data_IF_329116581455
#
_entry.id   IF_329116581455
#
_cell.length_a   1.000
_cell.length_b   1.000
_cell.length_c   1.000
_cell.angle_alpha   90.00
_cell.angle_beta   90.00
_cell.angle_gamma   90.00
#
_symmetry.space_group_name_H-M   'P 1'
#
loop_
_entity.id
_entity.type
_entity.pdbx_description
1 polymer ?
#
# COMPACT_ATOMS: atom_id res chain seq x y z
N UNK A 1 8.34 20.57 -8.50
CA UNK A 1 9.48 20.12 -7.40
C UNK A 1 10.53 19.62 -9.23
N UNK A 2 11.98 19.88 -8.77
CA UNK A 2 13.04 19.26 -10.10
C UNK A 2 12.62 18.19 -10.23
N UNK A 3 12.52 17.87 -11.34
CA UNK A 3 12.20 16.77 -12.42
C UNK A 3 13.33 15.67 -11.55
N UNK A 4 14.74 15.87 -11.23
CA UNK A 4 15.99 15.04 -10.62
C UNK A 4 15.31 14.73 -8.83
N UNK A 5 15.01 15.27 -8.56
CA UNK A 5 14.59 14.90 -7.44
C UNK A 5 13.28 14.07 -6.91
N UNK A 6 12.18 14.36 -7.91
CA UNK A 6 11.35 13.55 -8.12
C UNK A 6 11.64 12.19 -8.83
N UNK A 7 12.16 11.93 -9.79
CA UNK A 7 13.01 10.73 -10.24
C UNK A 7 13.86 9.79 -9.16
N UNK A 8 14.43 10.50 -8.23
CA UNK A 8 15.30 10.06 -7.18
C UNK A 8 14.48 9.12 -6.00
N UNK A 9 13.03 10.04 -5.81
CA UNK A 9 12.26 9.45 -5.00
C UNK A 9 11.35 7.87 -5.49
N UNK A 10 11.27 7.84 -6.86
CA UNK A 10 10.77 6.94 -7.43
C UNK A 10 11.75 5.73 -7.53
N UNK A 11 12.86 5.89 -7.84
CA UNK A 11 14.19 5.23 -7.39
C UNK A 11 14.36 4.60 -6.16
N UNK A 12 14.21 5.12 -5.78
CA UNK A 12 13.75 4.96 -3.87
C UNK A 12 12.91 4.07 -3.44
N UNK A 13 11.79 4.46 -3.51
CA UNK A 13 10.48 3.98 -3.66
C UNK A 13 10.99 2.33 -4.39
N UNK A 14 11.36 2.28 -5.84
CA UNK A 14 11.26 0.75 -6.37
C UNK A 14 12.29 0.01 -5.66
N UNK A 15 13.08 0.27 -5.23
CA UNK A 15 14.53 -0.17 -3.86
C UNK A 15 13.77 -0.98 -2.90
N UNK A 16 12.93 0.27 -2.32
CA UNK A 16 11.95 0.22 -1.01
C UNK A 16 10.96 -1.24 -1.52
N UNK A 17 10.49 -1.12 -2.72
CA UNK A 17 9.58 -2.25 -2.84
C UNK A 17 10.67 -3.66 -3.25
N UNK A 18 11.29 -3.31 -4.19
CA UNK A 18 12.26 -4.97 -3.83
C UNK A 18 12.80 -5.22 -2.78
N UNK A 19 12.88 -4.35 -2.08
CA UNK A 19 13.48 -5.24 -0.57
C UNK A 19 12.28 -5.82 0.32
N UNK A 20 11.11 -5.30 0.20
CA UNK A 20 9.89 -5.28 0.48
C UNK A 20 8.91 -6.76 -0.24
N UNK A 21 9.57 -6.72 -1.72
CA UNK A 21 8.77 -8.07 -1.93
C UNK A 21 10.09 -9.17 -1.83
N UNK A 22 11.41 -8.81 -1.43
CA UNK A 22 12.35 -10.18 -0.77
C UNK A 22 11.84 -10.19 0.48
N UNK A 23 11.74 -9.54 1.46
CA UNK A 23 11.09 -9.39 3.02
C UNK A 23 9.96 -10.45 2.86
N UNK A 24 9.14 -10.13 2.11
CA UNK A 24 7.88 -11.12 2.04
C UNK A 24 7.90 -12.83 1.38
N UNK A 25 9.00 -13.04 0.69
CA UNK A 25 9.33 -14.25 0.10
C UNK A 25 9.88 -14.79 1.60
N UNK A 26 10.73 -14.16 2.38
CA UNK A 26 11.77 -14.83 3.46
C UNK A 26 10.91 -14.69 4.52
N UNK A 27 9.80 -14.32 4.76
CA UNK A 27 9.18 -13.95 6.37
C UNK A 27 7.68 -13.93 6.17
N UNK A 28 6.98 -14.67 5.02
CA UNK A 28 5.73 -15.05 4.67
C UNK A 28 4.93 -14.84 6.09
N UNK A 29 5.16 -14.87 6.42
CA UNK A 29 4.04 -15.27 8.57
C UNK A 29 4.45 -14.00 9.14
N UNK A 30 5.12 -13.13 8.73
CA UNK A 30 5.35 -11.60 9.51
C UNK A 30 4.47 -10.73 8.90
N UNK A 31 4.85 -10.70 7.10
CA UNK A 31 4.15 -10.29 6.38
C UNK A 31 3.34 -10.83 5.21
N UNK A 32 2.08 -11.10 5.79
CA UNK A 32 0.90 -12.25 5.33
C UNK A 32 0.23 -11.25 4.35
N UNK A 33 0.27 -10.00 4.52
CA UNK A 33 -1.15 -9.24 3.60
C UNK A 33 -0.46 -7.53 4.06
N UNK A 34 -0.54 -7.13 2.92
CA UNK A 34 -0.90 -5.58 2.81
C UNK A 34 -1.45 -4.62 3.50
N UNK A 35 -2.69 -5.02 4.17
CA UNK A 35 -4.18 -4.76 4.11
C UNK A 35 -3.36 -5.30 6.27
N UNK A 36 -3.31 -5.90 6.43
CA UNK A 36 -2.77 -6.62 7.88
C UNK A 36 -1.88 -5.64 8.37
N UNK A 37 -0.96 -4.94 7.48
CA UNK A 37 0.40 -4.09 8.28
C UNK A 37 -0.45 -3.03 8.14
N UNK A 38 0.58 -2.27 9.63
CA UNK A 38 1.40 -2.88 10.66
C UNK A 38 1.01 -3.80 11.57
N UNK A 39 -0.28 -4.50 11.51
CA UNK A 39 -1.27 -4.40 12.30
C UNK A 39 -0.81 -6.06 13.05
N UNK A 40 -0.27 -6.52 12.37
CA UNK A 40 0.67 -7.98 12.09
C UNK A 40 1.67 -7.79 13.02
N UNK A 41 2.48 -7.21 12.86
CA UNK A 41 3.87 -6.89 12.93
C UNK A 41 3.48 -6.04 14.67
N UNK A 42 2.58 -5.28 14.86
CA UNK A 42 2.50 -4.82 16.30
C UNK A 42 1.51 -5.93 17.36
N UNK A 43 0.95 -6.90 16.81
CA UNK A 43 0.47 -8.25 17.04
C UNK A 43 1.99 -9.15 17.71
N UNK A 44 2.48 -9.41 16.68
CA UNK A 44 3.36 -10.11 16.81
C UNK A 44 4.16 -9.76 17.84
N UNK A 45 4.38 -8.31 18.11
CA UNK A 45 5.26 -7.92 19.10
C UNK A 45 4.76 -7.97 20.41
N UNK A 46 4.02 -7.77 20.41
CA UNK A 46 2.53 -7.53 21.91
C UNK A 46 2.46 -8.93 22.32
N UNK A 47 2.22 -10.12 21.44
CA UNK A 47 1.44 -11.34 21.62
C UNK A 47 2.98 -11.97 22.58
N UNK A 48 4.28 -11.54 21.90
CA UNK A 48 5.72 -12.15 22.36
C UNK A 48 6.17 -11.76 23.72
N UNK A 49 5.87 -9.62 23.90
CA UNK A 49 6.01 -9.32 25.26
C UNK A 49 5.03 -10.08 25.99
N UNK A 50 3.65 -10.05 25.71
CA UNK A 50 2.49 -10.89 27.01
C UNK A 50 2.67 -11.98 27.65
N UNK A 51 3.73 -13.16 26.69
CA UNK A 51 4.41 -14.07 26.97
C UNK A 51 5.49 -14.39 27.56
N UNK A 52 6.01 -13.43 27.58
CA UNK A 52 7.67 -13.24 28.34
C UNK A 52 7.45 -13.09 30.07
N UNK A 53 6.36 -12.90 29.95
CA UNK A 53 6.23 -13.24 31.94
C UNK A 53 5.32 -11.79 32.58
N UNK A 54 4.93 -11.76 33.38
CA UNK A 54 4.09 -10.64 33.92
C UNK A 54 4.59 -9.53 34.01
N UNK A 55 5.89 -9.16 34.10
CA UNK A 55 6.61 -7.73 33.87
C UNK A 55 6.11 -7.77 32.11
N UNK A 56 6.88 -8.42 31.27
CA UNK A 56 6.37 -8.22 30.20
C UNK A 56 4.51 -7.82 29.53
N UNK A 57 3.18 -8.76 30.35
CA UNK A 57 2.26 -8.59 30.13
C UNK A 57 1.64 -7.26 30.60
N UNK A 58 2.33 -6.51 31.19
CA UNK A 58 2.13 -4.94 32.08
C UNK A 58 2.52 -4.05 30.92
N UNK A 59 3.72 -4.23 30.33
CA UNK A 59 4.69 -3.53 29.22
C UNK A 59 3.86 -3.35 27.62
N UNK A 60 3.14 -4.84 27.50
CA UNK A 60 2.72 -4.83 26.76
C UNK A 60 0.81 -4.01 26.65
N UNK A 61 0.78 -4.05 27.96
CA UNK A 61 -1.04 -4.02 28.08
C UNK A 61 -0.73 -1.93 28.01
N UNK A 62 0.48 -1.59 28.22
CA UNK A 62 0.82 0.05 28.16
C UNK A 62 1.21 0.10 26.88
N UNK A 63 1.88 -0.69 25.80
CA UNK A 63 2.27 -0.24 24.78
C UNK A 63 0.71 -0.75 24.12
N UNK A 64 -0.48 -1.48 23.75
CA UNK A 64 -0.97 -1.26 23.49
C UNK A 64 -1.96 -0.48 23.71
N UNK A 65 -2.36 0.26 24.54
CA UNK A 65 -2.79 1.66 25.22
C UNK A 65 -2.65 2.61 24.22
N UNK A 66 -0.96 2.73 24.71
CA UNK A 66 -0.29 4.02 23.90
C UNK A 66 -1.08 3.49 22.05
N UNK A 67 -0.69 2.99 21.77
CA UNK A 67 -0.84 2.68 20.43
C UNK A 67 -2.53 3.31 20.00
N UNK A 68 -3.11 2.52 20.67
CA UNK A 68 -4.37 2.48 20.17
C UNK A 68 -5.05 3.99 20.57
N UNK A 69 -4.51 4.69 20.96
CA UNK A 69 -4.78 6.11 21.72
C UNK A 69 -3.87 7.46 20.96
N UNK A 70 -3.35 6.45 19.58
CA UNK A 70 -2.62 7.28 19.13
C UNK A 70 -3.49 8.11 18.03
N UNK A 71 -5.14 8.03 17.12
CA UNK A 71 -5.65 8.76 16.27
C UNK A 71 -6.13 10.12 17.49
N UNK A 72 -6.11 9.27 18.92
CA UNK A 72 -7.15 10.39 19.71
C UNK A 72 -6.47 11.89 20.35
N UNK A 73 -4.69 11.76 20.45
CA UNK A 73 -3.08 11.96 21.36
C UNK A 73 -3.13 13.28 19.64
N UNK A 74 -3.05 12.54 18.27
CA UNK A 74 -3.66 13.05 17.47
C UNK A 74 -4.73 14.56 17.70
N UNK A 75 -5.57 13.93 17.14
CA UNK A 75 -7.16 15.09 17.65
C UNK A 75 -6.65 15.80 18.62
N UNK A 76 -6.28 15.78 20.28
CA UNK A 76 -6.05 16.49 20.66
C UNK A 76 -5.19 18.02 20.62
N UNK A 77 -3.45 17.14 20.18
CA UNK A 77 -2.71 18.07 19.43
C UNK A 77 -3.28 18.98 18.22
N UNK A 78 -4.06 18.90 17.36
CA UNK A 78 -4.65 19.81 16.66
C UNK A 78 -5.72 20.42 17.24
N UNK A 79 -6.87 20.02 18.03
CA UNK A 79 -7.62 21.05 19.27
C UNK A 79 -6.53 22.42 20.31
N UNK A 80 -5.89 21.46 20.04
CA UNK A 80 -4.47 22.72 21.22
C UNK A 80 -4.00 23.38 19.95
N UNK A 81 -3.43 23.25 18.95
CA UNK A 81 -3.17 24.28 17.62
C UNK A 81 -4.05 24.74 17.31
N UNK A 82 -5.27 24.61 17.49
CA UNK A 82 -6.57 25.60 16.54
C UNK A 82 -6.54 25.68 15.32
N UNK A 83 -6.48 24.02 15.06
CA UNK A 83 -6.66 23.65 13.39
C UNK A 83 -7.51 22.60 13.37
N UNK A 84 -8.18 22.33 14.14
CA UNK A 84 -9.28 21.23 14.16
C UNK A 84 -10.34 21.66 13.12
N UNK A 85 -10.68 20.63 12.61
CA UNK A 85 -12.16 20.57 11.74
C UNK A 85 -13.12 19.94 12.63
N UNK A 86 -14.54 20.00 11.86
CA UNK A 86 -15.65 19.11 12.63
C UNK A 86 -15.14 17.82 11.89
N UNK A 87 -15.06 17.37 10.97
CA UNK A 87 -14.22 16.14 10.14
C UNK A 87 -13.12 15.50 11.63
N UNK A 88 -12.39 16.32 12.25
CA UNK A 88 -11.48 15.47 13.03
C UNK A 88 -12.00 15.25 14.19
N UNK A 89 -13.21 15.25 14.53
CA UNK A 89 -14.32 14.40 15.16
C UNK A 89 -14.11 12.80 15.17
N UNK A 90 -13.92 12.37 14.06
CA UNK A 90 -13.77 10.34 13.42
C UNK A 90 -12.48 10.26 14.20
N UNK A 91 -11.66 11.45 14.74
CA UNK A 91 -10.26 10.69 15.63
C UNK A 91 -10.68 9.89 16.62
N UNK A 92 -11.46 10.18 17.77
CA UNK A 92 -11.40 9.23 18.43
C UNK A 92 -12.42 8.16 18.28
N UNK A 93 -13.49 8.22 17.20
CA UNK A 93 -14.14 6.92 16.77
C UNK A 93 -12.93 5.88 15.92
N UNK A 94 -12.04 6.67 15.49
CA UNK A 94 -10.77 5.96 15.14
C UNK A 94 -10.39 5.69 15.83
N UNK A 95 -9.72 5.96 17.11
CA UNK A 95 -9.29 5.30 18.02
C UNK A 95 -9.67 4.26 18.79
N UNK A 96 -11.59 4.23 19.35
CA UNK A 96 -12.19 3.04 19.44
C UNK A 96 -12.14 1.82 18.58
N UNK A 97 -12.04 2.75 17.29
CA UNK A 97 -12.02 1.12 15.76
C UNK A 97 -10.18 0.15 16.57
N UNK A 98 -9.56 1.21 16.48
CA UNK A 98 -8.36 0.95 16.95
C UNK A 98 -8.32 -0.17 17.91
N UNK A 99 -8.85 0.21 18.98
CA UNK A 99 -8.41 -0.79 20.45
C UNK A 99 -9.36 -2.21 19.82
N UNK A 100 -10.66 -2.11 19.11
CA UNK A 100 -11.22 -3.21 18.38
C UNK A 100 -10.16 -4.06 17.81
N UNK A 101 -9.77 -3.64 16.33
CA UNK A 101 -9.09 -4.21 15.27
C UNK A 101 -7.57 -4.93 16.51
N UNK A 102 -7.08 -3.92 17.27
CA UNK A 102 -5.87 -4.44 17.37
C UNK A 102 -6.41 -5.73 18.89
N UNK A 103 -6.99 -5.59 19.22
CA UNK A 103 -7.63 -6.96 20.65
C UNK A 103 -7.66 -8.12 19.93
N UNK A 104 -8.62 -7.50 18.53
CA UNK A 104 -8.88 -9.19 17.68
C UNK A 104 -7.52 -9.98 17.17
N UNK A 105 -7.04 -8.65 16.45
CA UNK A 105 -5.78 -9.30 15.89
C UNK A 105 -4.81 -9.52 17.22
N UNK A 106 -4.88 -9.31 18.32
CA UNK A 106 -3.84 -9.86 19.02
C UNK A 106 -4.45 -11.61 19.27
N UNK A 107 -5.91 -11.35 19.49
CA UNK A 107 -6.56 -13.01 19.88
C UNK A 107 -7.10 -13.62 18.93
N UNK A 108 -6.58 -14.28 18.02
CA UNK A 108 -7.48 -14.85 16.51
C UNK A 108 -8.33 -15.77 16.75
N UNK A 109 -8.23 -16.63 17.82
CA UNK A 109 -9.40 -16.85 18.42
C UNK A 109 -10.90 -16.70 18.54
N UNK A 110 -10.99 -15.72 19.22
CA UNK A 110 -12.09 -14.56 19.37
C UNK A 110 -12.88 -14.19 18.03
N UNK A 111 -12.58 -14.17 16.71
CA UNK A 111 -12.97 -13.67 15.76
C UNK A 111 -12.69 -14.83 14.63
N UNK A 112 -13.54 -15.37 14.68
CA UNK A 112 -13.53 -16.72 13.41
C UNK A 112 -14.51 -16.23 12.17
N UNK A 113 -13.15 -16.59 11.05
CA UNK A 113 -13.98 -16.35 9.91
C UNK A 113 -13.81 -17.55 9.03
N UNK A 114 -14.89 -18.29 8.28
CA UNK A 114 -14.56 -19.43 6.95
C UNK A 114 -13.42 -19.10 6.27
N UNK A 115 -12.66 -18.01 5.64
CA UNK A 115 -11.97 -17.68 4.73
C UNK A 115 -10.41 -17.54 5.33
N UNK A 116 -9.76 -18.22 4.67
CA UNK A 116 -8.63 -18.30 5.34
C UNK A 116 -7.55 -17.08 5.83
N UNK A 117 -7.24 -16.65 6.39
CA UNK A 117 -6.61 -15.16 7.02
C UNK A 117 -7.57 -13.99 6.63
N UNK A 118 -9.15 -14.54 6.85
CA UNK A 118 -10.52 -13.85 6.87
C UNK A 118 -10.37 -12.69 7.43
N UNK A 119 -10.23 -13.04 8.79
CA UNK A 119 -9.89 -12.32 10.05
C UNK A 119 -8.73 -11.03 9.96
N UNK A 120 -7.18 -10.93 9.28
CA UNK A 120 -6.51 -9.89 9.24
C UNK A 120 -7.37 -9.07 8.07
N UNK A 121 -7.64 -9.86 6.73
CA UNK A 121 -8.48 -9.02 5.48
C UNK A 121 -9.26 -7.99 6.52
N UNK A 122 -10.53 -8.38 6.89
CA UNK A 122 -11.59 -7.76 7.18
C UNK A 122 -11.17 -6.71 8.64
N UNK A 123 -10.87 -7.25 9.48
CA UNK A 123 -10.11 -5.76 10.52
C UNK A 123 -9.28 -4.91 10.23
N UNK A 124 -8.62 -4.55 8.84
CA UNK A 124 -7.52 -4.43 8.55
C UNK A 124 -8.24 -2.94 7.44
N UNK A 125 -8.82 -3.92 6.64
CA UNK A 125 -9.36 -3.61 5.45
C UNK A 125 -10.74 -2.41 6.05
N UNK A 126 -11.57 -2.99 7.31
CA UNK A 126 -12.25 -1.85 7.96
C UNK A 126 -11.64 -0.61 8.72
N UNK A 127 -10.37 -0.79 9.24
CA UNK A 127 -9.46 0.29 9.75
C UNK A 127 -9.03 1.51 8.82
N UNK A 128 -8.68 0.58 7.57
CA UNK A 128 -8.51 1.85 6.15
C UNK A 128 -8.90 2.10 5.73
N UNK A 129 -10.67 1.90 5.32
CA UNK A 129 -11.63 2.21 5.38
C UNK A 129 -11.91 3.41 5.77
N UNK A 130 -11.89 3.06 7.25
CA UNK A 130 -12.21 4.56 7.89
C UNK A 130 -11.65 5.47 8.08
N UNK A 131 -10.18 5.18 8.29
CA UNK A 131 -9.18 6.08 7.97
C UNK A 131 -8.67 6.89 6.67
N UNK A 132 -9.20 5.85 5.63
CA UNK A 132 -8.63 6.90 4.35
C UNK A 132 -10.04 7.88 3.98
N UNK A 133 -11.46 7.59 4.80
CA UNK A 133 -12.14 8.10 4.93
C UNK A 133 -12.10 9.82 5.58
N UNK A 134 -11.75 9.19 5.83
CA UNK A 134 -11.38 10.48 6.95
C UNK A 134 -10.66 11.36 6.62
N UNK A 135 -9.27 10.96 6.08
CA UNK A 135 -8.40 11.85 5.44
C UNK A 135 -8.60 12.31 4.17
N UNK A 136 -9.73 11.75 3.39
CA UNK A 136 -10.26 11.71 1.93
C UNK A 136 -11.36 13.40 2.66
N UNK A 137 -11.77 12.72 3.48
CA UNK A 137 -12.71 14.49 4.41
C UNK A 137 -11.83 15.47 4.58
N UNK A 138 -11.11 15.28 5.29
CA UNK A 138 -9.80 16.46 5.78
C UNK A 138 -9.35 17.37 4.85
N UNK A 139 -8.95 16.06 3.85
CA UNK A 139 -8.02 16.96 2.44
C UNK A 139 -9.36 17.26 1.86
N UNK A 140 -10.68 17.34 1.31
CA UNK A 140 -11.64 17.93 0.67
C UNK A 140 -12.34 18.80 1.23
N UNK A 141 -12.28 19.30 2.99
CA UNK A 141 -12.34 20.35 3.84
C UNK A 141 -11.43 21.49 3.75
N UNK A 142 -10.00 20.96 3.17
CA UNK A 142 -9.15 22.05 3.10
C UNK A 142 -8.81 22.30 1.93
N UNK A 143 -9.53 21.54 0.36
CA UNK A 143 -9.71 22.26 -0.48
C UNK A 143 -10.89 23.09 -0.95
N UNK A 144 -11.63 22.84 -0.11
CA UNK A 144 -13.25 23.63 0.21
C UNK A 144 -12.65 25.28 0.14
N UNK A 145 -12.03 25.89 0.31
CA UNK A 145 -11.60 27.13 0.72
C UNK A 145 -10.54 27.50 0.21
N UNK A 146 -9.34 26.95 -0.64
CA UNK A 146 -8.41 26.83 -1.43
C UNK A 146 -8.11 27.55 -2.74
N UNK A 147 -6.99 28.81 -2.76
CA UNK A 147 -6.71 29.16 -3.99
C UNK A 147 -6.32 28.43 -4.75
N UNK A 148 -6.12 28.39 -6.39
CA UNK A 148 -5.94 28.26 -7.03
C UNK A 148 -4.46 27.53 -6.91
N UNK A 149 -3.60 28.28 -6.57
CA UNK A 149 -1.84 27.80 -6.02
C UNK A 149 -2.38 26.59 -5.42
N UNK A 150 -3.09 26.71 -4.53
CA UNK A 150 -3.19 25.47 -3.09
C UNK A 150 -3.93 24.52 -3.79
N UNK A 151 -5.00 24.42 -4.94
CA UNK A 151 -5.48 23.19 -5.58
C UNK A 151 -4.13 22.64 -6.32
N UNK A 152 -3.15 23.78 -7.63
CA UNK A 152 -2.61 23.47 -8.02
C UNK A 152 -1.82 22.31 -7.45
N UNK A 153 -1.05 22.40 -6.20
CA UNK A 153 -0.06 21.90 -5.21
C UNK A 153 -0.81 20.63 -5.17
N UNK A 154 -1.97 20.29 -4.37
CA UNK A 154 -2.53 19.49 -4.37
C UNK A 154 -2.93 18.41 -5.64
N UNK A 155 -3.19 18.96 -6.57
CA UNK A 155 -3.10 17.77 -7.63
C UNK A 155 -2.12 17.55 -8.25
N UNK A 156 -0.78 18.49 -8.17
CA UNK A 156 0.76 17.76 -8.33
C UNK A 156 0.75 16.25 -7.09
N UNK A 157 0.58 16.60 -6.03
CA UNK A 157 0.55 15.86 -4.90
C UNK A 157 -0.01 14.81 -5.71
N UNK A 158 -1.48 14.46 -5.74
CA UNK A 158 -2.28 13.67 -6.25
C UNK A 158 -1.45 12.60 -7.43
N UNK A 159 -1.18 13.54 -8.12
CA UNK A 159 -0.01 12.71 -9.50
C UNK A 159 1.07 11.80 -9.17
N UNK A 160 1.38 12.74 -7.90
CA UNK A 160 2.61 11.77 -7.52
C UNK A 160 2.20 10.84 -6.98
N UNK A 161 1.30 10.82 -5.77
CA UNK A 161 1.04 9.86 -4.98
C UNK A 161 0.16 8.68 -6.23
N UNK A 162 0.04 8.91 -7.34
CA UNK A 162 -0.77 8.14 -8.41
C UNK A 162 0.59 6.99 -9.31
N UNK A 163 1.40 8.24 -9.31
CA UNK A 163 2.50 7.82 -10.26
C UNK A 163 3.03 6.39 -9.47
N UNK A 164 3.54 6.81 -7.63
CA UNK A 164 4.09 6.24 -6.97
C UNK A 164 3.10 5.13 -6.75
N UNK A 165 2.22 4.80 -6.56
CA UNK A 165 0.91 3.89 -6.62
C UNK A 165 1.20 2.98 -7.89
N UNK A 166 1.24 3.54 -9.18
CA UNK A 166 1.46 2.90 -10.09
C UNK A 166 3.28 2.23 -10.05
N UNK A 167 4.40 2.65 -9.80
CA UNK A 167 5.36 2.29 -9.73
C UNK A 167 5.62 1.22 -8.61
N UNK A 168 4.69 0.99 -7.59
CA UNK A 168 4.93 -0.03 -6.73
C UNK A 168 4.15 -0.92 -7.27
N UNK A 169 3.00 -0.69 -8.30
CA UNK A 169 2.35 -2.57 -9.46
C UNK A 169 2.81 -2.79 -10.12
N UNK A 170 3.80 -1.78 -10.91
CA UNK A 170 4.62 -2.83 -11.31
C UNK A 170 5.83 -3.41 -10.99
N UNK A 171 6.56 -3.03 -9.77
CA UNK A 171 7.30 -3.36 -9.18
C UNK A 171 7.10 -4.82 -8.71
N UNK A 172 5.36 -5.06 -7.78
CA UNK A 172 4.51 -5.79 -7.40
C UNK A 172 4.58 -7.05 -8.31
N UNK A 173 4.01 -6.88 -9.55
CA UNK A 173 4.21 -7.67 -10.51
C UNK A 173 5.32 -8.49 -11.06
N UNK A 174 6.30 -7.38 -11.00
CA UNK A 174 7.59 -8.02 -11.84
C UNK A 174 8.31 -9.06 -10.27
N UNK A 175 8.70 -8.16 -9.51
CA UNK A 175 9.60 -8.74 -8.42
C UNK A 175 8.53 -9.65 -7.08
N UNK A 176 7.25 -9.65 -7.33
CA UNK A 176 5.94 -10.73 -6.35
C UNK A 176 5.62 -11.40 -6.92
N UNK A 177 4.81 -11.28 -7.87
CA UNK A 177 3.63 -12.36 -8.86
C UNK A 177 4.62 -12.86 -9.79
N UNK A 178 5.45 -12.61 -10.39
CA UNK A 178 5.92 -13.33 -10.86
C UNK A 178 6.85 -14.81 -10.51
N UNK A 179 7.91 -14.03 -9.63
CA UNK A 179 8.62 -14.94 -8.87
C UNK A 179 8.40 -15.87 -8.25
N UNK A 180 6.85 -15.76 -7.33
CA UNK A 180 5.82 -16.07 -7.19
C UNK A 180 5.11 -17.61 -7.73
N UNK A 181 5.10 -17.59 -8.85
CA UNK A 181 4.19 -17.80 -9.84
C UNK A 181 5.36 -18.88 -10.46
N UNK A 182 6.44 -18.75 -10.74
CA UNK A 182 7.30 -19.46 -11.32
C UNK A 182 7.72 -20.74 -9.98
N UNK A 183 7.81 -20.40 -9.02
CA UNK A 183 7.68 -21.38 -7.76
C UNK A 183 6.78 -22.12 -7.91
N UNK A 184 5.68 -21.88 -7.61
CA UNK A 184 4.81 -22.70 -7.31
C UNK A 184 4.49 -24.09 -8.65
N UNK A 185 4.78 -23.19 -9.54
CA UNK A 185 5.08 -24.25 -11.35
C UNK A 185 6.02 -25.16 -11.22
N UNK A 186 7.17 -24.88 -9.92
CA UNK A 186 8.53 -25.68 -9.82
C UNK A 186 7.84 -26.86 -8.81
N UNK A 187 7.18 -26.06 -7.78
CA UNK A 187 6.75 -27.44 -6.68
C UNK A 187 6.05 -27.86 -7.05
N UNK A 188 4.64 -27.70 -8.08
CA UNK A 188 4.00 -28.12 -8.64
C UNK A 188 4.38 -29.48 -9.47
N UNK A 189 5.63 -29.10 -10.47
CA UNK A 189 6.26 -29.95 -11.56
C UNK A 189 6.87 -30.94 -10.44
N UNK A 190 7.63 -30.92 -9.74
CA UNK A 190 8.52 -31.75 -8.73
C UNK A 190 7.26 -32.53 -8.16
N UNK A 191 6.53 -32.49 -7.40
CA UNK A 191 5.49 -33.18 -6.85
C UNK A 191 4.89 -34.34 -7.55
N UNK A 192 4.10 -33.66 -8.83
CA UNK A 192 4.25 -34.69 -9.89
C UNK A 192 4.86 -35.86 -10.24
N UNK A 193 6.10 -35.53 -10.57
CA UNK A 193 7.28 -36.33 -10.44
C UNK A 193 7.64 -37.98 -9.56
N UNK A 194 7.37 -37.37 -8.42
CA UNK A 194 6.89 -38.02 -7.21
C UNK A 194 5.99 -38.76 -7.01
N UNK A 195 4.85 -38.33 -7.53
CA UNK A 195 3.55 -39.52 -7.48
C UNK A 195 3.49 -40.32 -8.67
N UNK A 196 3.98 -40.08 -9.81
CA UNK A 196 4.16 -41.19 -11.05
C UNK A 196 4.85 -41.76 -11.62
N UNK A 197 6.19 -42.15 -10.52
CA UNK A 197 6.62 -42.41 -10.74
C UNK A 197 7.99 -42.16 -11.76
N UNK A 198 8.88 -41.65 -12.07
CA UNK A 198 10.23 -41.40 -12.89
C UNK A 198 9.50 -41.95 -14.42
N UNK A 199 8.75 -42.57 -14.99
CA UNK A 199 8.67 -42.73 -16.22
C UNK A 199 8.01 -42.18 -17.55
N UNK A 200 7.43 -41.31 -16.71
CA UNK A 200 7.37 -39.40 -17.86
C UNK A 200 8.31 -38.60 -17.78
N UNK A 201 8.78 -38.63 -19.17
CA UNK A 201 9.23 -37.37 -19.56
C UNK A 201 9.18 -36.31 -19.02
N UNK A 202 10.36 -35.35 -18.09
CA UNK A 202 9.90 -34.71 -17.36
C UNK A 202 9.67 -33.43 -18.54
N UNK A 203 8.35 -32.63 -17.76
CA UNK A 203 7.75 -31.79 -18.38
C UNK A 203 8.58 -30.45 -18.76
N UNK A 204 8.08 -30.05 -19.80
CA UNK A 204 9.40 -29.01 -20.31
C UNK A 204 8.93 -27.45 -19.76
N UNK A 205 9.27 -27.01 -18.48
CA UNK A 205 8.75 -25.95 -17.62
C UNK A 205 9.14 -24.83 -18.45
N UNK A 206 9.58 -24.47 -19.23
CA UNK A 206 10.86 -23.29 -20.18
C UNK A 206 9.58 -23.17 -20.79
N UNK A 207 8.41 -23.72 -21.30
CA UNK A 207 7.66 -23.16 -22.63
C UNK A 207 6.64 -22.17 -21.00
N UNK A 208 6.24 -23.12 -20.11
CA UNK A 208 5.40 -22.34 -19.20
C UNK A 208 6.08 -21.25 -18.21
N UNK A 209 7.02 -21.15 -17.74
CA UNK A 209 7.71 -19.81 -17.38
C UNK A 209 8.18 -18.85 -19.09
N UNK A 210 8.31 -19.10 -19.51
CA UNK A 210 7.99 -18.33 -20.80
C UNK A 210 6.20 -17.39 -20.97
N UNK A 211 5.59 -18.20 -21.08
CA UNK A 211 4.44 -17.21 -20.85
C UNK A 211 3.95 -16.91 -19.76
N UNK A 212 4.31 -17.38 -18.88
CA UNK A 212 4.58 -15.92 -16.99
C UNK A 212 5.71 -14.58 -17.19
N UNK A 213 6.44 -14.76 -17.92
CA UNK A 213 6.90 -13.83 -18.01
C UNK A 213 6.53 -12.69 -19.26
N UNK A 214 5.79 -13.28 -20.66
CA UNK A 214 4.62 -12.88 -21.08
C UNK A 214 4.16 -12.22 -20.39
N UNK A 215 2.85 -12.55 -20.12
CA UNK A 215 2.04 -12.41 -18.74
C UNK A 215 2.21 -11.47 -17.94
N UNK A 216 3.26 -11.21 -17.30
CA UNK A 216 3.75 -10.00 -16.54
C UNK A 216 4.13 -8.93 -16.92
N UNK A 217 4.73 -9.15 -18.06
CA UNK A 217 5.05 -7.86 -19.65
C UNK A 217 3.40 -7.21 -19.83
N UNK A 218 2.48 -8.10 -20.53
CA UNK A 218 1.40 -7.16 -20.87
C UNK A 218 0.75 -7.17 -19.46
N UNK A 219 0.78 -7.21 -17.79
CA UNK A 219 -0.03 -6.75 -17.18
C UNK A 219 0.75 -5.53 -16.75
N UNK A 220 2.03 -5.23 -16.83
CA UNK A 220 2.62 -3.78 -16.83
C UNK A 220 2.72 -2.98 -17.95
N UNK A 221 2.36 -3.32 -18.87
CA UNK A 221 1.99 -2.23 -20.34
C UNK A 221 1.32 -1.08 -19.52
N UNK A 222 -0.03 -1.20 -19.00
CA UNK A 222 -0.78 -0.53 -18.81
C UNK A 222 -0.93 0.25 -17.60
N UNK A 223 -0.11 0.03 -16.64
CA UNK A 223 0.84 1.05 -15.30
C UNK A 223 2.08 1.86 -15.88
N UNK A 224 2.30 1.20 -16.50
CA UNK A 224 3.89 2.11 -17.37
C UNK A 224 2.93 3.51 -18.49
N UNK A 225 1.83 2.91 -19.49
CA UNK A 225 1.43 4.08 -19.84
C UNK A 225 0.85 5.44 -19.12
N UNK A 226 -0.05 4.75 -18.25
CA UNK A 226 -0.46 5.44 -17.01
C UNK A 226 0.61 6.50 -16.40
N UNK A 227 1.80 6.10 -16.01
CA UNK A 227 2.65 6.28 -15.27
C UNK A 227 3.12 7.58 -16.30
N UNK A 228 3.58 6.93 -17.79
CA UNK A 228 3.57 8.22 -18.66
C UNK A 228 3.01 9.35 -18.95
N UNK A 229 1.38 8.89 -19.20
CA UNK A 229 0.22 10.12 -18.76
C UNK A 229 0.40 10.89 -17.75
N UNK A 230 0.21 10.05 -15.97
CA UNK A 230 0.93 11.06 -15.51
C UNK A 230 1.77 12.16 -15.37
N UNK A 231 3.05 11.56 -15.86
CA UNK A 231 3.96 12.87 -15.78
C UNK A 231 4.03 13.78 -17.03
N UNK A 232 3.05 13.68 -18.25
CA UNK A 232 2.83 14.68 -18.74
C UNK A 232 1.37 15.31 -18.24
N UNK A 233 0.64 14.97 -17.56
CA UNK A 233 -0.20 15.56 -16.90
C UNK A 233 -0.17 16.27 -15.80
N UNK A 234 1.56 16.00 -15.22
CA UNK A 234 1.94 16.86 -14.37
C UNK A 234 2.66 17.93 -15.40
N UNK A 235 3.55 18.00 -16.12
CA UNK A 235 3.89 19.05 -17.15
C UNK A 235 2.89 20.18 -17.22
N UNK A 236 1.55 19.44 -18.10
CA UNK A 236 0.54 19.97 -18.51
C UNK A 236 0.49 21.11 -17.10
N UNK A 237 -0.17 20.71 -16.57
CA UNK A 237 -0.95 21.51 -15.69
C UNK A 237 0.53 22.63 -14.77
N UNK A 238 1.88 22.24 -15.30
CA UNK A 238 2.81 23.56 -15.18
C UNK A 238 2.35 24.63 -15.70
N UNK A 239 2.71 24.11 -17.39
CA UNK A 239 2.10 24.79 -18.37
C UNK A 239 0.87 25.88 -18.45
N UNK A 240 -0.33 25.07 -17.80
CA UNK A 240 -1.44 25.87 -18.17
C UNK A 240 -1.54 26.90 -17.09
N UNK A 241 -0.59 26.87 -15.94
CA UNK A 241 -0.80 27.60 -15.14
C UNK A 241 -0.08 28.54 -15.26
N UNK A 242 0.90 28.76 -16.52
CA UNK A 242 1.60 29.86 -16.50
C UNK A 242 0.67 31.09 -17.92
N UNK A 243 0.56 29.91 -18.72
CA UNK A 243 -0.33 30.42 -19.76
C UNK A 243 -1.38 29.68 -20.28
N UNK A 244 -2.90 29.30 -20.02
CA UNK A 244 -3.36 28.61 -20.34
C UNK A 244 -3.46 28.25 -22.19
N UNK A 245 -3.02 28.97 -23.05
CA UNK A 245 -3.40 29.20 -24.39
C UNK A 245 -1.65 29.48 -24.86
N UNK A 246 -0.69 28.91 -24.37
CA UNK A 246 0.85 28.67 -24.75
C UNK A 246 0.95 27.61 -25.71
N UNK A 247 1.70 27.75 -26.84
CA UNK A 247 2.27 26.71 -27.68
C UNK A 247 2.47 25.37 -27.30
N UNK A 248 3.09 25.50 -25.80
CA UNK A 248 3.29 24.33 -24.78
C UNK A 248 2.45 23.55 -24.49
N UNK A 249 1.22 24.42 -24.15
CA UNK A 249 -0.01 23.84 -23.34
C UNK A 249 -0.86 23.70 -24.28
N UNK A 250 -0.80 23.20 -25.37
CA UNK A 250 -1.74 23.20 -26.43
C UNK A 250 -0.65 21.60 -26.88
N UNK A 251 0.22 22.05 -27.24
CA UNK A 251 1.51 20.51 -27.15
C UNK A 251 1.57 19.49 -26.21
N UNK A 252 1.20 20.07 -25.00
CA UNK A 252 1.65 18.85 -24.55
C UNK A 252 -0.35 18.23 -24.13
N UNK A 253 -1.20 19.35 -24.32
CA UNK A 253 -2.79 18.45 -24.55
C UNK A 253 -3.09 17.45 -25.59
N UNK A 254 -2.64 17.96 -27.06
CA UNK A 254 -2.49 17.06 -28.43
C UNK A 254 -1.46 15.68 -27.84
N UNK A 255 -0.72 15.53 -27.27
CA UNK A 255 0.09 14.34 -26.51
C UNK A 255 -0.55 13.82 -25.87
N UNK A 256 -1.00 14.09 -24.95
CA UNK A 256 -2.11 13.28 -24.03
C UNK A 256 -3.49 12.61 -24.43
N UNK A 257 -3.91 13.43 -25.85
CA UNK A 257 -4.79 12.99 -25.91
C UNK A 257 -4.54 12.17 -27.47
N UNK A 258 -3.46 11.82 -27.33
CA UNK A 258 -3.24 10.28 -28.64
C UNK A 258 -2.32 9.23 -27.93
#
# INVERSE_FOLDING_TARGET
>A
MRRKIFLGILIIEAVFCLGFSILQIHCSDVFSTMVAFPFEQIRWGLRRLSLSGPRGNMIAIILYVLICFIPFFCFLILKRKDREKAVDLFLPILSILMVFVVYYMINPGLFHTNIPDGEKLILGSTFYAVLFGYLILRVLTMFASADMRQLQKGLHLLFYIMIMLLVYAVCKECFGSLPASIQSVREANEGLAIEVGAFYTQPNIRITILFLVVQCIVNVIPYCMDIMIGLFGMKGLEEVMIDPYSDQAVAISIKIGK
#
